data_IF_227082487948
#
_entry.id   IF_227082487948
#
_cell.length_a   1.000
_cell.length_b   1.000
_cell.length_c   1.000
_cell.angle_alpha   90.00
_cell.angle_beta   90.00
_cell.angle_gamma   90.00
#
_symmetry.space_group_name_H-M   'P 1'
#
loop_
_entity.id
_entity.type
_entity.pdbx_description
1 polymer ?
#
# COMPACT_ATOMS: atom_id res chain seq x y z
N UNK A 1 20.29 -3.75 -3.34
CA UNK A 1 19.76 -3.13 -1.84
C UNK A 1 20.81 -2.67 -0.88
N UNK A 2 20.30 -0.89 -0.89
CA UNK A 2 21.36 -0.22 -0.56
C UNK A 2 20.86 0.39 1.24
N UNK A 3 19.81 -0.30 1.50
CA UNK A 3 19.56 -0.10 3.15
C UNK A 3 20.17 -0.79 3.71
N UNK A 4 20.60 -0.43 5.04
CA UNK A 4 21.27 -1.65 6.15
C UNK A 4 20.55 -1.39 7.63
N UNK A 5 19.35 -0.73 7.52
CA UNK A 5 18.56 -0.62 9.09
C UNK A 5 17.76 -1.51 9.44
N UNK A 6 17.25 -1.61 10.54
CA UNK A 6 16.31 -2.96 10.55
C UNK A 6 15.29 -2.63 10.58
N UNK A 7 14.78 -1.46 9.92
CA UNK A 7 13.57 -1.32 9.80
C UNK A 7 13.22 -0.31 8.24
N UNK A 8 12.34 -0.54 7.40
CA UNK A 8 12.76 0.06 5.82
C UNK A 8 11.80 0.95 5.53
N UNK A 9 11.56 1.88 5.71
CA UNK A 9 10.38 3.33 4.83
C UNK A 9 10.69 3.68 3.80
N UNK A 10 9.30 4.03 2.98
CA UNK A 10 9.75 4.46 1.59
C UNK A 10 8.86 5.96 1.84
N UNK A 11 9.79 7.20 0.95
CA UNK A 11 9.02 8.14 0.73
C UNK A 11 9.39 8.74 -0.95
N UNK A 12 8.39 9.36 -1.28
CA UNK A 12 8.63 9.11 -2.89
C UNK A 12 8.85 11.13 -2.45
N UNK A 13 9.48 11.64 -4.11
CA UNK A 13 10.24 12.97 -3.69
C UNK A 13 9.14 14.31 -3.64
N UNK A 14 8.23 13.61 -3.85
CA UNK A 14 6.97 14.78 -4.40
C UNK A 14 5.92 15.40 -2.96
N UNK A 15 6.30 13.79 -2.02
CA UNK A 15 5.41 13.63 -0.64
C UNK A 15 6.25 14.08 0.65
N UNK A 16 5.35 13.90 1.94
CA UNK A 16 6.53 14.30 2.88
C UNK A 16 5.80 13.64 4.29
N UNK A 17 6.63 13.36 5.44
CA UNK A 17 6.26 12.70 6.47
C UNK A 17 5.82 13.62 7.22
N UNK A 18 5.24 13.60 8.40
CA UNK A 18 5.00 14.01 9.32
C UNK A 18 6.13 13.92 10.18
N UNK A 19 6.28 14.67 11.32
CA UNK A 19 7.16 15.06 11.80
C UNK A 19 8.09 13.81 12.98
N UNK A 20 6.61 13.45 13.47
CA UNK A 20 6.58 12.64 14.78
C UNK A 20 6.10 11.16 14.05
N UNK A 21 6.18 11.21 12.74
CA UNK A 21 5.83 9.61 12.41
C UNK A 21 6.67 8.26 12.44
N UNK A 22 8.23 8.47 12.52
CA UNK A 22 8.76 7.63 13.08
C UNK A 22 8.65 6.83 14.87
N UNK A 23 8.56 8.34 15.41
CA UNK A 23 8.36 8.56 16.64
C UNK A 23 7.08 7.36 17.10
N UNK A 24 6.17 7.70 16.40
CA UNK A 24 4.64 7.03 16.55
C UNK A 24 4.63 5.52 16.22
N UNK A 25 5.43 5.51 15.06
CA UNK A 25 5.66 3.55 14.76
C UNK A 25 6.12 2.78 14.94
N UNK A 26 7.74 3.29 15.34
CA UNK A 26 8.47 2.46 16.03
C UNK A 26 8.34 2.13 17.45
N UNK A 27 7.96 2.84 18.40
CA UNK A 27 6.78 1.85 19.50
C UNK A 27 6.04 0.60 19.32
N UNK A 28 5.56 0.47 18.99
CA UNK A 28 4.70 -1.14 17.90
C UNK A 28 6.01 -1.99 17.61
N UNK A 29 6.72 -1.84 17.31
CA UNK A 29 8.10 -3.08 16.88
C UNK A 29 8.44 -3.77 18.11
N UNK A 30 8.13 -2.83 19.58
CA UNK A 30 8.54 -3.90 20.51
C UNK A 30 7.74 -4.82 20.44
N UNK A 31 6.19 -5.35 19.65
CA UNK A 31 6.15 -6.47 19.83
C UNK A 31 6.74 -7.04 18.27
N UNK A 32 7.17 -8.58 18.49
CA UNK A 32 8.15 -8.49 17.26
C UNK A 32 7.62 -9.82 16.74
N UNK A 33 6.15 -10.21 16.71
CA UNK A 33 4.94 -10.27 15.38
C UNK A 33 4.80 -9.09 14.77
N UNK A 34 5.11 -8.32 14.67
CA UNK A 34 4.64 -7.02 14.04
C UNK A 34 5.39 -6.65 12.91
N UNK A 35 5.13 -7.15 11.41
CA UNK A 35 6.00 -7.12 10.46
C UNK A 35 5.84 -5.15 10.19
N UNK A 36 4.84 -4.99 9.79
CA UNK A 36 4.63 -3.58 9.40
C UNK A 36 3.68 -2.83 10.22
N UNK A 37 4.20 -1.66 10.27
CA UNK A 37 2.92 -0.58 10.97
C UNK A 37 3.35 0.65 9.97
N UNK A 38 1.73 0.95 9.71
CA UNK A 38 1.42 1.99 9.02
C UNK A 38 0.18 2.76 9.33
N UNK A 39 0.06 3.68 8.70
CA UNK A 39 -1.02 4.68 9.03
C UNK A 39 -1.30 5.29 7.89
N UNK A 40 -3.11 6.16 8.84
CA UNK A 40 -3.43 6.97 7.49
C UNK A 40 -2.80 8.13 6.81
N UNK A 41 -3.57 9.09 5.40
CA UNK A 41 -2.43 9.25 5.04
C UNK A 41 -3.56 10.90 5.07
N UNK A 42 -2.86 12.23 4.92
CA UNK A 42 -3.73 12.68 4.94
C UNK A 42 -2.91 13.57 2.63
N UNK A 43 -4.36 13.61 2.16
CA UNK A 43 -4.40 13.68 0.97
C UNK A 43 -4.43 15.61 1.01
N UNK A 44 -3.48 15.56 -0.06
CA UNK A 44 -3.02 17.68 -0.27
C UNK A 44 -2.93 17.74 -1.88
N UNK A 45 -4.65 18.10 -2.27
CA UNK A 45 -4.64 18.46 -3.86
C UNK A 45 -3.46 19.76 -3.87
N UNK A 46 -2.45 19.98 -5.10
CA UNK A 46 -1.79 21.10 -5.32
C UNK A 46 -2.87 22.62 -5.45
N UNK A 47 -3.31 21.96 -5.87
CA UNK A 47 -4.86 23.39 -6.42
C UNK A 47 -5.43 23.85 -4.89
N UNK A 48 -5.32 23.21 -3.90
CA UNK A 48 -5.89 23.57 -2.63
C UNK A 48 -4.97 23.96 -1.71
N UNK A 49 -4.87 24.34 -0.71
CA UNK A 49 -4.63 24.40 0.67
C UNK A 49 -4.84 23.98 1.42
N UNK A 50 -6.27 22.95 1.07
CA UNK A 50 -6.68 21.53 2.68
C UNK A 50 -6.49 20.49 2.13
N UNK A 51 -6.33 19.83 3.20
CA UNK A 51 -5.83 18.42 3.63
C UNK A 51 -7.08 17.34 3.90
N UNK A 52 -7.33 17.06 3.00
CA UNK A 52 -8.31 15.38 3.46
C UNK A 52 -7.95 14.22 4.34
N UNK A 53 -8.33 14.24 4.64
CA UNK A 53 -8.12 12.25 5.73
C UNK A 53 -7.87 11.55 4.33
N UNK A 54 -7.04 10.46 3.91
CA UNK A 54 -7.89 9.52 2.89
C UNK A 54 -8.31 8.61 3.56
N UNK A 55 -8.71 8.07 4.98
CA UNK A 55 -9.44 6.79 5.37
C UNK A 55 -10.16 7.07 6.38
N UNK A 56 -11.63 7.52 6.28
CA UNK A 56 -12.57 8.17 7.54
C UNK A 56 -13.18 7.21 8.29
N UNK A 57 -12.83 6.51 7.95
CA UNK A 57 -13.03 4.84 9.26
C UNK A 57 -11.73 3.86 9.80
N UNK A 58 -12.63 3.40 10.94
CA UNK A 58 -11.36 2.46 11.69
C UNK A 58 -10.56 1.17 10.40
N UNK A 59 -8.82 1.36 10.57
CA UNK A 59 -8.50 1.42 9.50
C UNK A 59 -7.60 -0.27 10.43
N UNK A 60 -7.78 -1.16 9.89
CA UNK A 60 -7.62 -2.51 10.57
C UNK A 60 -6.13 -3.00 10.70
N UNK A 61 -6.40 -3.73 11.91
CA UNK A 61 -4.76 -4.37 12.47
C UNK A 61 -4.98 -5.52 12.58
N UNK A 62 -3.91 -6.10 13.09
CA UNK A 62 -3.36 -7.63 13.34
C UNK A 62 -3.49 -8.15 12.06
N UNK A 63 -3.84 -9.37 11.78
CA UNK A 63 -3.65 -10.41 10.78
C UNK A 63 -4.64 -9.95 9.50
N UNK A 64 -4.35 -8.93 8.72
CA UNK A 64 -5.16 -8.03 8.14
C UNK A 64 -5.40 -8.64 6.26
N UNK A 65 -5.07 -9.74 5.96
CA UNK A 65 -4.60 -9.98 4.41
C UNK A 65 -6.30 -10.36 4.19
N UNK A 66 -6.98 -10.74 4.56
CA UNK A 66 -8.86 -10.73 3.97
C UNK A 66 -9.16 -9.68 4.04
N UNK A 67 -8.65 -8.42 4.78
CA UNK A 67 -9.09 -6.99 5.07
C UNK A 67 -8.39 -6.04 3.55
N UNK A 68 -7.19 -6.58 3.08
CA UNK A 68 -6.32 -5.74 2.14
C UNK A 68 -6.98 -6.29 0.97
N UNK A 69 -7.14 -7.60 0.81
CA UNK A 69 -7.65 -8.21 -0.26
C UNK A 69 -9.17 -6.99 -0.55
N UNK A 70 -9.79 -7.03 -0.19
CA UNK A 70 -11.42 -6.29 0.09
C UNK A 70 -11.06 -4.71 -0.12
N UNK A 71 -10.19 -4.20 0.55
CA UNK A 71 -9.85 -2.60 0.74
C UNK A 71 -8.58 -1.95 0.97
N UNK A 72 -7.63 -1.92 -0.02
CA UNK A 72 -6.53 -1.23 -0.05
C UNK A 72 -5.88 -0.44 1.27
N UNK A 73 -5.48 -0.88 2.33
CA UNK A 73 -5.20 0.67 3.47
C UNK A 73 -4.20 0.70 3.48
N UNK A 74 -3.54 -0.13 3.18
CA UNK A 74 -2.01 0.11 3.63
C UNK A 74 -0.64 0.93 2.27
N UNK A 75 -0.63 2.10 2.11
CA UNK A 75 -0.25 2.78 1.47
C UNK A 75 1.58 3.08 1.81
N UNK A 76 2.73 2.67 0.71
CA UNK A 76 3.59 2.55 1.20
C UNK A 76 4.59 3.81 1.50
N UNK A 77 4.24 4.61 1.12
CA UNK A 77 4.86 6.27 2.16
C UNK A 77 3.90 6.13 3.69
N UNK A 78 2.93 5.72 4.08
CA UNK A 78 2.96 5.64 5.12
C UNK A 78 3.25 4.27 6.44
N UNK A 79 4.22 3.21 5.53
CA UNK A 79 4.83 2.24 5.86
C UNK A 79 5.64 2.27 6.89
N UNK A 80 6.17 1.18 7.78
CA UNK A 80 7.17 0.97 8.06
C UNK A 80 7.48 -0.43 8.27
N UNK A 81 8.34 -0.90 7.60
CA UNK A 81 8.66 -2.46 7.79
C UNK A 81 9.73 -3.19 8.42
N UNK A 82 9.60 -4.04 9.12
CA UNK A 82 10.83 -4.78 9.54
C UNK A 82 11.45 -5.84 8.91
N UNK A 83 12.87 -5.25 7.98
CA UNK A 83 13.60 -6.07 7.16
C UNK A 83 13.59 -7.18 7.24
N UNK A 84 13.87 -7.96 8.14
CA UNK A 84 14.14 -9.24 8.39
C UNK A 84 12.44 -9.92 7.87
N UNK A 85 11.78 -9.68 7.79
CA UNK A 85 10.17 -10.12 7.24
C UNK A 85 10.28 -9.97 5.65
N UNK A 86 11.20 -9.33 5.21
CA UNK A 86 10.74 -9.36 3.58
C UNK A 86 11.96 -10.59 2.87
N UNK A 87 12.40 -10.92 3.82
CA UNK A 87 13.11 -12.56 3.49
C UNK A 87 14.01 -12.20 2.59
N UNK A 88 15.12 -13.19 2.19
CA UNK A 88 16.48 -13.39 2.03
C UNK A 88 16.52 -12.94 0.07
N UNK A 89 15.46 -12.63 0.06
CA UNK A 89 14.92 -12.10 -1.78
C UNK A 89 15.78 -10.95 -1.55
N UNK A 90 16.17 -10.99 -2.87
CA UNK A 90 17.20 -9.98 -3.46
C UNK A 90 16.27 -8.90 -4.13
N UNK A 91 15.15 -9.20 -4.28
CA UNK A 91 13.95 -8.08 -4.96
C UNK A 91 12.94 -8.37 -3.97
N UNK A 92 12.35 -6.87 -3.25
CA UNK A 92 11.42 -6.55 -2.22
C UNK A 92 10.35 -6.32 -3.14
N UNK A 93 10.04 -5.62 -4.36
CA UNK A 93 9.42 -5.76 -5.26
C UNK A 93 9.41 -6.23 -6.50
N UNK A 94 8.24 -7.23 -6.75
CA UNK A 94 8.02 -7.67 -8.05
C UNK A 94 8.43 -6.79 -9.49
N UNK A 95 9.53 -7.03 -10.33
CA UNK A 95 10.06 -6.05 -11.25
C UNK A 95 8.81 -5.76 -12.13
N UNK A 96 7.86 -6.90 -12.22
CA UNK A 96 6.63 -6.82 -13.08
C UNK A 96 5.48 -5.46 -12.95
N UNK A 97 5.64 -5.26 -11.52
CA UNK A 97 4.41 -4.36 -11.33
C UNK A 97 5.16 -2.51 -10.81
N UNK A 98 4.65 -1.99 -11.62
CA UNK A 98 5.41 -0.64 -11.34
C UNK A 98 3.82 0.38 -10.80
N UNK A 99 3.28 -0.44 -11.06
CA UNK A 99 1.74 0.38 -10.04
C UNK A 99 1.67 -0.37 -8.57
N UNK A 100 1.44 -1.41 -8.81
CA UNK A 100 0.47 -2.21 -7.93
C UNK A 100 1.63 -3.12 -6.90
N UNK A 101 3.11 -2.56 -7.15
CA UNK A 101 4.19 -3.41 -6.57
C UNK A 101 4.13 -3.42 -5.01
N UNK A 102 3.46 -2.48 -4.53
CA UNK A 102 3.29 -2.30 -3.20
C UNK A 102 2.03 -3.36 -2.73
N UNK A 103 1.06 -3.26 -3.27
CA UNK A 103 0.15 -4.30 -3.38
C UNK A 103 0.74 -5.48 -2.83
N UNK A 104 0.89 -5.85 -3.91
CA UNK A 104 1.46 -7.55 -4.24
C UNK A 104 2.56 -7.24 -2.61
N UNK A 105 3.56 -6.62 -2.54
CA UNK A 105 4.03 -6.84 -1.26
C UNK A 105 3.62 -7.02 0.13
N UNK A 106 2.09 -5.97 0.46
CA UNK A 106 1.46 -6.07 1.36
C UNK A 106 0.90 -7.27 1.89
N UNK A 107 0.09 -7.71 0.25
CA UNK A 107 -0.54 -8.72 0.10
C UNK A 107 0.29 -10.14 0.60
N UNK A 108 1.47 -9.98 0.37
CA UNK A 108 2.45 -11.25 0.58
C UNK A 108 3.00 -11.53 2.08
N UNK A 109 3.19 -10.15 2.99
CA UNK A 109 3.52 -9.70 3.44
C UNK A 109 2.63 -10.32 4.99
N UNK A 110 0.84 -9.64 4.81
CA UNK A 110 0.14 -10.04 5.23
C UNK A 110 -0.62 -11.50 5.91
N UNK A 111 -0.26 -12.34 4.67
CA UNK A 111 -0.19 -14.18 4.70
C UNK A 111 0.48 -14.19 6.18
N UNK A 112 1.70 -13.62 6.39
CA UNK A 112 2.81 -14.04 6.95
C UNK A 112 2.78 -13.66 8.72
N UNK A 113 2.29 -12.05 8.60
CA UNK A 113 3.05 -11.44 9.38
C UNK A 113 1.74 -10.36 10.17
N UNK A 114 1.36 -9.87 11.44
CA UNK A 114 1.09 -9.28 11.91
C UNK A 114 1.47 -7.63 11.58
N UNK A 115 0.05 -6.92 11.06
CA UNK A 115 -0.08 -5.99 10.76
C UNK A 115 -0.09 -4.99 11.98
N UNK A 116 0.63 -3.09 12.46
CA UNK A 116 -0.35 -2.69 13.08
C UNK A 116 -0.86 -1.41 12.62
N UNK A 117 -2.07 -0.66 12.73
CA UNK A 117 -2.47 0.87 12.15
C UNK A 117 -2.31 1.86 13.33
N UNK A 118 -2.17 2.78 12.47
CA UNK A 118 -1.96 4.45 13.53
C UNK A 118 -3.39 4.77 12.40
N UNK A 119 -4.37 5.00 13.27
CA UNK A 119 -5.09 5.85 12.74
C UNK A 119 -5.51 6.98 11.92
N UNK A 120 -4.46 8.05 13.16
CA UNK A 120 -4.43 9.30 12.97
C UNK A 120 -3.10 8.97 11.44
N UNK A 121 -3.04 10.19 10.29
CA UNK A 121 -2.53 10.38 9.13
C UNK A 121 -0.98 10.91 10.13
N UNK A 122 -0.18 10.05 9.20
CA UNK A 122 1.12 10.45 9.44
C UNK A 122 2.08 10.43 8.45
N UNK A 123 1.62 10.49 6.98
CA UNK A 123 2.18 11.22 6.40
C UNK A 123 1.27 11.79 5.10
N UNK A 124 2.01 13.21 4.42
CA UNK A 124 0.84 14.06 3.36
C UNK A 124 1.12 13.09 1.37
N UNK A 125 0.46 12.69 1.48
CA UNK A 125 0.32 12.60 -0.08
C UNK A 125 -0.22 13.62 -1.00
N UNK A 126 0.95 14.07 -1.72
CA UNK A 126 0.62 15.01 -2.79
C UNK A 126 -0.26 14.70 -3.98
N UNK A 127 -1.21 15.42 -4.32
CA UNK A 127 -2.04 15.07 -5.55
C UNK A 127 -1.85 15.89 -6.87
N UNK A 128 -1.17 16.03 -7.76
CA UNK A 128 -1.03 16.18 -8.89
C UNK A 128 -1.24 15.61 -10.17
N UNK A 129 -0.93 16.06 -11.02
CA UNK A 129 -1.84 15.90 -12.80
C UNK A 129 -0.31 15.08 -13.22
N UNK A 130 0.66 14.86 -12.87
CA UNK A 130 1.90 14.78 -12.86
C UNK A 130 1.65 13.01 -11.97
N UNK A 131 1.01 12.49 -11.37
CA UNK A 131 0.96 11.26 -10.74
C UNK A 131 1.18 10.30 -11.32
N UNK A 132 1.85 9.62 -11.04
CA UNK A 132 2.41 8.07 -12.17
C UNK A 132 1.16 7.11 -12.06
N UNK A 133 0.37 7.03 -11.29
CA UNK A 133 -0.89 6.31 -11.51
C UNK A 133 -2.04 6.99 -11.83
N UNK A 134 -1.89 8.31 -11.98
CA UNK A 134 -2.98 8.83 -12.49
C UNK A 134 -3.00 8.70 -14.21
N UNK A 135 -1.87 9.24 -14.26
CA UNK A 135 -1.22 9.32 -15.64
C UNK A 135 -1.28 7.39 -16.49
N UNK A 136 -1.19 6.62 -15.71
CA UNK A 136 -1.13 5.31 -15.92
C UNK A 136 -2.05 4.46 -15.96
N UNK A 137 -3.47 4.63 -16.22
CA UNK A 137 -4.68 3.79 -15.58
C UNK A 137 -4.69 2.44 -16.49
N UNK A 138 -4.39 2.47 -17.20
CA UNK A 138 -4.17 1.20 -18.14
C UNK A 138 -3.74 0.05 -18.04
N UNK A 139 -2.59 0.70 -17.71
CA UNK A 139 -1.10 0.02 -17.02
C UNK A 139 -1.57 -0.58 -15.63
N UNK A 140 -2.42 -0.13 -14.64
CA UNK A 140 -2.76 -0.36 -13.40
C UNK A 140 -3.75 -1.74 -14.05
N UNK A 141 -4.55 -1.53 -14.81
CA UNK A 141 -5.85 -2.37 -14.95
C UNK A 141 -5.11 -3.53 -15.82
N UNK A 142 -3.76 -3.50 -16.42
CA UNK A 142 -3.14 -4.68 -16.87
C UNK A 142 -2.48 -5.53 -16.00
N UNK A 143 -2.21 -4.80 -15.09
CA UNK A 143 -1.44 -5.34 -13.43
C UNK A 143 -1.71 -5.84 -12.79
N UNK A 144 -2.92 -5.71 -12.20
CA UNK A 144 -4.21 -6.44 -11.91
C UNK A 144 -4.58 -7.72 -12.16
N UNK A 145 -4.95 -7.38 -13.91
CA UNK A 145 -4.83 -8.94 -14.61
C UNK A 145 -4.40 -9.73 -14.48
N UNK A 146 -3.11 -9.25 -14.72
CA UNK A 146 -1.73 -9.93 -14.80
C UNK A 146 -1.77 -11.11 -13.21
N UNK A 147 -1.60 -10.07 -12.02
CA UNK A 147 -1.41 -10.64 -10.70
C UNK A 147 -2.57 -11.31 -10.54
N UNK A 148 -3.95 -11.22 -10.90
CA UNK A 148 -5.55 -11.91 -10.41
C UNK A 148 -4.55 -13.42 -11.30
N UNK A 149 -4.40 -13.66 -12.40
CA UNK A 149 -3.79 -14.45 -13.64
C UNK A 149 -2.87 -15.55 -12.45
N UNK A 150 -1.41 -15.29 -12.24
CA UNK A 150 -1.26 -15.76 -11.53
C UNK A 150 -1.49 -16.27 -9.82
N UNK A 151 -2.07 -15.37 -8.64
CA UNK A 151 -2.51 -15.71 -8.14
C UNK A 151 -3.62 -16.62 -7.97
N UNK A 152 -4.26 -16.64 -9.18
CA UNK A 152 -5.40 -17.07 -8.80
C UNK A 152 -5.51 -18.53 -7.82
N UNK A 153 -4.59 -19.39 -7.84
CA UNK A 153 -4.80 -20.68 -7.69
C UNK A 153 -5.34 -20.44 -5.74
N UNK A 154 -4.21 -19.44 -5.17
CA UNK A 154 -3.82 -19.19 -3.98
C UNK A 154 -5.00 -18.04 -3.65
N UNK A 155 -6.07 -18.01 -3.94
CA UNK A 155 -7.16 -17.23 -3.65
C UNK A 155 -8.15 -17.75 -3.59
N UNK A 156 -9.11 -17.33 -2.31
CA UNK A 156 -10.54 -18.27 -2.10
C UNK A 156 -11.68 -17.27 -3.32
N UNK A 157 -12.23 -18.61 -3.62
CA UNK A 157 -13.65 -18.20 -4.53
C UNK A 157 -14.25 -16.36 -4.22
N UNK A 158 -14.14 -15.86 -2.64
CA UNK A 158 -15.03 -14.35 -2.61
C UNK A 158 -13.71 -13.39 -2.93
N UNK A 159 -12.50 -13.95 -2.54
CA UNK A 159 -11.22 -12.79 -2.78
C UNK A 159 -11.07 -12.98 -4.28
N UNK A 160 -11.22 -13.72 -5.35
CA UNK A 160 -11.11 -13.37 -6.59
C UNK A 160 -12.49 -12.65 -7.09
N UNK A 161 -13.74 -13.02 -6.59
CA UNK A 161 -14.64 -11.79 -7.08
C UNK A 161 -14.16 -10.73 -7.34
N UNK A 162 -13.97 -10.01 -5.84
CA UNK A 162 -13.37 -8.74 -5.56
C UNK A 162 -12.52 -8.37 -6.13
N UNK A 163 -11.39 -8.84 -6.24
CA UNK A 163 -10.89 -8.49 -7.62
C UNK A 163 -11.21 -8.49 -8.70
N UNK A 164 -11.74 -9.63 -8.95
CA UNK A 164 -12.36 -8.92 -10.42
C UNK A 164 -13.78 -7.94 -10.34
N UNK A 165 -14.07 -7.55 -9.45
CA UNK A 165 -15.09 -6.41 -9.19
C UNK A 165 -14.23 -4.84 -9.07
N UNK A 166 -12.67 -4.86 -8.89
CA UNK A 166 -12.24 -4.28 -8.91
C UNK A 166 -11.47 -4.14 -9.81
N UNK A 167 -11.33 -4.88 -10.61
CA UNK A 167 -10.54 -4.68 -11.79
C UNK A 167 -11.93 -4.09 -12.95
N UNK A 168 -12.86 -4.48 -12.88
CA UNK A 168 -14.27 -4.07 -13.73
C UNK A 168 -14.05 -2.90 -13.62
N UNK A 169 -13.95 -1.87 -12.11
CA UNK A 169 -14.17 -0.51 -11.78
C UNK A 169 -13.00 0.25 -12.37
N UNK A 170 -11.74 -0.10 -12.20
CA UNK A 170 -10.81 -0.14 -12.22
C UNK A 170 -10.40 0.51 -14.35
N UNK A 171 -10.95 -0.42 -15.15
CA UNK A 171 -11.57 -0.46 -16.72
C UNK A 171 -12.44 0.38 -16.43
N UNK A 172 -13.47 0.29 -16.32
CA UNK A 172 -14.34 1.93 -16.53
C UNK A 172 -13.40 3.14 -16.23
N UNK A 173 -13.38 3.36 -15.18
CA UNK A 173 -12.42 4.49 -14.95
C UNK A 173 -11.20 4.39 -16.00
N UNK A 174 -10.48 3.69 -16.48
CA UNK A 174 -9.72 3.79 -17.33
C UNK A 174 -9.76 4.47 -19.02
N UNK A 175 -11.29 4.08 -19.00
CA UNK A 175 -12.44 4.23 -20.31
C UNK A 175 -12.69 5.77 -20.28
N UNK A 176 -12.73 6.44 -19.28
CA UNK A 176 -12.99 7.92 -18.47
C UNK A 176 -11.50 8.87 -18.88
N UNK A 177 -10.59 8.72 -19.53
CA UNK A 177 -9.37 9.55 -19.61
C UNK A 177 -8.56 9.22 -20.40
N UNK A 178 -9.50 8.65 -21.94
CA UNK A 178 -9.27 8.98 -23.12
C UNK A 178 -10.02 10.34 -23.54
#
# INVERSE_FOLDING_TARGET
>A
QKAKGQFIAFIDSDDTWNKDKLTLQMKYFKDKEVAVVYGNLWLKKESFNEKKKHINYKIPDGYIHSNLINNYYVGILSSVIRRNCLGKSKKIFNDKYNIIGDYDLFLRLSKMYKFKAIQEPVATYRLHDSNFSNLNKKLEVFEFKDWLKKNKKNLKKEEKKKIEKKIKILTFVSLKFE
#
